data_IF_675843886495
#
_entry.id   IF_675843886495
#
_cell.length_a   1.000
_cell.length_b   1.000
_cell.length_c   1.000
_cell.angle_alpha   90.00
_cell.angle_beta   90.00
_cell.angle_gamma   90.00
#
_symmetry.space_group_name_H-M   'P 1'
#
loop_
_entity.id
_entity.type
_entity.pdbx_description
1 polymer ?
#
# COMPACT_ATOMS: atom_id res chain seq x y z
N UNK A 1 -46.83 -3.12 -1.16
CA UNK A 1 -45.40 -2.56 -2.00
C UNK A 1 -44.42 -2.66 -1.03
N UNK A 2 -43.23 -3.79 -1.05
CA UNK A 2 -42.29 -4.12 0.29
C UNK A 2 -41.32 -2.84 -0.81
N UNK A 3 -40.70 -1.76 -0.18
CA UNK A 3 -39.50 -0.90 -0.21
C UNK A 3 -38.35 -1.57 -0.04
N UNK A 4 -37.30 -1.79 -0.51
CA UNK A 4 -36.17 -2.72 -0.65
C UNK A 4 -35.54 -1.57 0.16
N UNK A 5 -34.57 -0.68 1.08
CA UNK A 5 -33.27 -0.04 0.78
C UNK A 5 -32.61 -0.99 0.39
N UNK A 6 -31.66 -0.19 -0.34
CA UNK A 6 -30.33 -0.53 -0.66
C UNK A 6 -29.77 0.69 0.03
N UNK A 7 -29.04 -0.14 0.72
CA UNK A 7 -27.35 0.66 1.11
C UNK A 7 -26.53 0.48 0.83
N UNK A 8 -26.62 2.01 -0.12
CA UNK A 8 -24.76 2.21 -0.68
C UNK A 8 -24.17 2.38 0.48
N UNK A 9 -23.05 1.24 0.71
CA UNK A 9 -21.55 1.71 1.37
C UNK A 9 -20.89 2.00 0.60
N UNK A 10 -20.51 3.53 0.35
CA UNK A 10 -19.63 4.44 0.14
C UNK A 10 -18.20 4.18 0.87
N UNK A 11 -17.97 3.09 0.42
CA UNK A 11 -16.57 3.13 0.56
C UNK A 11 -15.22 4.31 0.24
N UNK A 12 -15.10 5.29 1.36
CA UNK A 12 -14.45 6.15 1.16
C UNK A 12 -13.12 5.58 0.92
N UNK A 13 -12.41 5.55 -0.39
CA UNK A 13 -10.85 5.34 -0.45
C UNK A 13 -9.99 6.98 -0.37
N UNK A 14 -9.32 7.15 0.62
CA UNK A 14 -8.41 8.01 0.27
C UNK A 14 -8.18 8.39 -1.56
N UNK A 15 -8.63 9.42 -1.68
CA UNK A 15 -8.07 10.07 -3.46
C UNK A 15 -6.50 10.34 -2.74
N UNK A 16 -5.43 9.78 -2.68
CA UNK A 16 -4.40 10.74 -3.00
C UNK A 16 -3.89 11.17 -3.85
N UNK A 17 -3.72 12.35 -4.67
CA UNK A 17 -3.70 12.30 -5.51
C UNK A 17 -1.86 13.12 -5.49
N UNK A 18 -1.29 11.65 -5.82
CA UNK A 18 -0.21 12.15 -6.48
C UNK A 18 0.33 13.02 -7.38
N UNK A 19 0.85 13.52 -7.38
CA UNK A 19 1.63 14.58 -8.40
C UNK A 19 2.87 14.35 -8.17
N UNK A 20 3.80 13.45 -8.62
CA UNK A 20 5.15 13.12 -8.35
C UNK A 20 5.53 12.57 -9.67
N UNK A 21 6.60 13.59 -9.90
CA UNK A 21 7.95 12.54 -11.16
C UNK A 21 7.74 11.46 -11.44
N UNK A 22 7.83 10.22 -11.77
CA UNK A 22 7.03 8.97 -11.85
C UNK A 22 8.53 8.07 -10.28
N UNK A 23 7.32 8.07 -9.22
CA UNK A 23 7.53 7.39 -8.28
C UNK A 23 8.32 6.13 -8.54
N UNK A 24 9.75 5.58 -8.58
CA UNK A 24 9.75 4.26 -9.01
C UNK A 24 8.89 2.95 -8.20
N UNK A 25 8.23 3.74 -7.85
CA UNK A 25 6.74 2.76 -7.13
C UNK A 25 5.89 1.74 -8.17
N UNK A 26 5.65 0.95 -8.49
CA UNK A 26 4.86 -0.15 -9.62
C UNK A 26 3.69 0.36 -9.05
N UNK A 27 3.30 -0.11 -7.71
CA UNK A 27 2.08 -0.94 -7.52
C UNK A 27 2.16 -0.94 -5.84
N UNK A 28 0.79 -0.20 -5.00
CA UNK A 28 0.31 -0.46 -3.74
C UNK A 28 -0.47 -1.62 -3.77
N UNK A 29 -0.50 -2.64 -2.26
CA UNK A 29 -1.01 -3.71 -2.17
C UNK A 29 -1.80 -3.73 -0.68
N UNK A 30 -2.80 -3.19 -0.26
CA UNK A 30 -3.31 -3.24 0.94
C UNK A 30 -3.28 -4.81 1.88
N UNK A 31 -2.61 -4.79 2.77
CA UNK A 31 -2.85 -6.03 3.79
C UNK A 31 -3.72 -6.06 4.68
N UNK A 32 -4.14 -7.49 4.95
CA UNK A 32 -5.32 -7.81 6.06
C UNK A 32 -5.04 -7.39 7.26
N UNK A 33 -3.96 -6.78 7.65
CA UNK A 33 -3.58 -6.11 8.57
C UNK A 33 -3.68 -4.75 8.55
N UNK A 34 -4.30 -4.28 7.92
CA UNK A 34 -4.00 -2.49 7.75
C UNK A 34 -2.73 -1.72 6.85
N UNK A 35 -1.60 -2.75 7.04
CA UNK A 35 -0.21 -2.39 6.54
C UNK A 35 -0.72 -2.00 4.71
N UNK A 36 0.53 -1.26 4.54
CA UNK A 36 0.55 -1.27 2.83
C UNK A 36 1.74 -1.92 2.41
N UNK A 37 2.04 -2.53 1.32
CA UNK A 37 2.86 -3.02 0.79
C UNK A 37 3.03 -2.44 -0.77
N UNK A 38 4.37 -1.43 -0.68
CA UNK A 38 4.96 -0.83 -1.67
C UNK A 38 5.71 -2.17 -2.82
N UNK A 39 5.66 -2.08 -3.45
CA UNK A 39 6.29 -2.88 -4.67
C UNK A 39 7.27 -1.85 -5.83
N UNK A 40 8.78 -1.59 -6.10
CA UNK A 40 8.63 -0.64 -7.02
C UNK A 40 8.78 -1.37 -8.23
N UNK A 41 9.31 -0.44 -9.60
CA UNK A 41 9.75 -0.92 -10.64
C UNK A 41 10.52 -2.19 -10.81
N UNK A 42 11.76 -1.94 -10.33
CA UNK A 42 12.69 -3.45 -10.34
C UNK A 42 12.02 -4.26 -9.07
N UNK A 43 11.04 -4.82 -8.29
CA UNK A 43 10.03 -5.53 -8.20
C UNK A 43 10.80 -5.70 -6.70
N UNK A 44 11.50 -4.59 -6.02
CA UNK A 44 12.27 -4.96 -4.59
C UNK A 44 10.61 -4.04 -4.17
N UNK A 45 10.30 -4.40 -2.39
CA UNK A 45 9.34 -4.04 -1.90
C UNK A 45 9.67 -3.41 -0.77
N UNK A 46 8.77 -2.57 -0.23
CA UNK A 46 9.15 -1.96 1.11
C UNK A 46 7.67 -2.01 2.03
N UNK A 47 7.10 -2.18 3.23
CA UNK A 47 5.94 -2.11 4.34
C UNK A 47 5.88 -1.01 4.97
N UNK A 48 4.73 -0.48 4.91
CA UNK A 48 3.92 0.68 5.95
C UNK A 48 2.97 -0.08 7.00
N UNK A 49 2.96 0.39 8.14
CA UNK A 49 2.31 -0.25 9.08
C UNK A 49 0.87 0.36 8.60
N UNK A 50 -0.25 -0.01 9.38
CA UNK A 50 -1.54 1.14 9.32
C UNK A 50 -1.41 2.39 9.87
N UNK A 51 -0.30 3.35 9.91
CA UNK A 51 -0.39 4.46 10.45
C UNK A 51 0.68 5.13 9.44
N UNK A 52 0.88 4.44 7.83
CA UNK A 52 1.62 5.08 7.03
C UNK A 52 3.04 5.16 7.39
N UNK A 53 3.74 4.51 8.03
CA UNK A 53 4.95 4.34 8.63
C UNK A 53 5.78 3.12 8.12
N UNK A 54 6.91 3.56 7.98
CA UNK A 54 7.94 2.55 7.19
C UNK A 54 8.30 1.22 8.07
N UNK A 55 7.75 0.47 7.86
CA UNK A 55 8.48 -0.89 8.91
C UNK A 55 9.53 -1.90 7.96
N UNK A 56 9.94 -2.48 8.85
CA UNK A 56 10.82 -3.77 8.26
C UNK A 56 10.07 -4.85 7.66
N UNK A 57 9.97 -5.06 6.06
CA UNK A 57 9.83 -6.28 5.60
C UNK A 57 10.95 -7.19 5.84
N UNK A 58 10.66 -8.21 5.90
CA UNK A 58 11.61 -9.86 6.40
C UNK A 58 11.64 -10.05 5.05
N UNK A 59 12.43 -10.45 4.21
CA UNK A 59 12.74 -11.11 3.38
C UNK A 59 12.21 -12.54 3.11
N UNK A 60 11.09 -13.24 2.08
CA UNK A 60 10.39 -14.65 2.33
C UNK A 60 9.28 -14.25 3.25
N UNK A 61 8.82 -13.38 3.87
CA UNK A 61 7.66 -13.58 4.88
C UNK A 61 6.47 -13.34 4.04
N UNK A 62 5.75 -14.44 4.16
CA UNK A 62 4.29 -14.43 3.23
C UNK A 62 3.31 -13.43 4.30
N UNK A 63 2.70 -12.10 2.94
CA UNK A 63 1.83 -11.52 3.17
C UNK A 63 1.31 -11.80 2.94
N UNK A 64 -0.39 -11.26 3.28
CA UNK A 64 -1.85 -11.40 3.00
C UNK A 64 -2.29 -10.14 2.61
N UNK A 65 -2.71 -10.06 1.19
CA UNK A 65 -3.20 -8.96 0.39
C UNK A 65 -4.63 -9.26 1.27
N UNK A 66 -5.84 -8.02 1.04
CA UNK A 66 -6.76 -7.82 1.02
C UNK A 66 -7.78 -8.76 0.22
N UNK A 67 -6.91 -8.58 -1.38
CA UNK A 67 -7.46 -9.55 -1.95
C UNK A 67 -6.42 -10.05 -3.04
N UNK A 68 -6.62 -11.38 -3.82
CA UNK A 68 -5.18 -12.21 -4.02
C UNK A 68 -4.75 -13.27 -3.41
N UNK A 69 -3.98 -13.50 -4.40
CA UNK A 69 -2.74 -14.63 -3.75
C UNK A 69 -1.50 -13.97 -2.59
N UNK A 70 -1.31 -14.61 -1.80
CA UNK A 70 -0.08 -14.25 -0.65
C UNK A 70 0.97 -14.08 -1.43
N UNK A 71 2.09 -12.86 -1.05
CA UNK A 71 3.07 -12.36 -1.99
C UNK A 71 3.82 -12.77 -0.91
N UNK A 72 5.09 -13.10 -1.57
CA UNK A 72 6.87 -13.79 -1.18
C UNK A 72 6.91 -12.03 -1.14
N UNK A 73 7.83 -11.68 0.18
CA UNK A 73 8.26 -10.24 0.17
C UNK A 73 9.91 -10.37 -0.23
N UNK A 74 10.12 -9.74 -1.46
CA UNK A 74 11.24 -9.30 -2.11
C UNK A 74 11.72 -8.15 -1.53
N UNK A 75 13.28 -8.40 -0.42
CA UNK A 75 13.65 -6.93 -0.56
C UNK A 75 13.39 -6.45 1.18
N UNK A 76 14.02 -5.20 1.43
CA UNK A 76 13.54 -4.46 2.41
C UNK A 76 13.45 -2.92 2.54
N UNK A 77 12.89 -2.12 1.35
CA UNK A 77 13.29 -0.83 0.51
C UNK A 77 12.94 0.27 1.73
N UNK A 78 13.09 0.12 2.73
CA UNK A 78 12.72 1.20 3.96
C UNK A 78 13.16 2.42 3.49
N UNK A 79 14.54 2.86 3.25
CA UNK A 79 15.31 4.09 3.01
C UNK A 79 14.39 4.62 1.36
N UNK A 80 14.07 3.96 0.23
CA UNK A 80 12.91 4.25 -0.78
C UNK A 80 11.99 4.83 -0.15
N UNK A 81 11.02 4.03 0.37
CA UNK A 81 9.85 4.10 0.74
C UNK A 81 10.04 5.43 1.99
N UNK A 82 10.87 6.16 2.90
CA UNK A 82 10.81 7.20 3.18
C UNK A 82 11.32 8.31 2.57
N UNK A 83 11.91 8.21 1.63
CA UNK A 83 12.16 9.12 0.88
C UNK A 83 10.77 9.33 -0.16
N UNK A 84 10.30 8.21 -0.64
CA UNK A 84 8.53 8.50 -1.34
C UNK A 84 7.62 9.18 -0.25
N UNK A 85 7.57 8.72 0.94
CA UNK A 85 6.40 9.74 1.80
C UNK A 85 6.96 10.86 2.30
N UNK A 86 8.20 11.36 2.20
CA UNK A 86 8.72 12.26 2.49
C UNK A 86 7.98 13.26 1.10
N UNK A 87 8.39 13.11 -0.44
CA UNK A 87 8.09 13.42 -1.15
C UNK A 87 6.70 14.10 -1.26
N UNK A 88 5.64 12.74 -0.77
CA UNK A 88 4.23 13.21 -0.84
C UNK A 88 3.85 13.95 0.22
N UNK A 89 4.65 14.26 1.04
CA UNK A 89 4.40 15.25 2.61
C UNK A 89 4.71 16.92 2.12
N UNK A 90 5.49 16.71 0.85
CA UNK A 90 6.28 18.00 0.85
C UNK A 90 5.84 18.93 -0.39
N UNK A 91 4.68 18.40 -1.23
CA UNK A 91 3.72 18.16 -2.12
C UNK A 91 2.40 19.27 -1.90
#
# INVERSE_FOLDING_TARGET
MKNSLLILAIAAAPVFAMDAQPSNLSKTVPLKGGETLYVFKDGRMAKANKFGRPVYLKPGEMLAPVEGQPIAAVGNEIAQLSVLIRKGHAN
#
